data_IF_465833942492
#
_entry.id   IF_465833942492
#
_cell.length_a   1.000
_cell.length_b   1.000
_cell.length_c   1.000
_cell.angle_alpha   90.00
_cell.angle_beta   90.00
_cell.angle_gamma   90.00
#
_symmetry.space_group_name_H-M   'P 1'
#
loop_
_entity.id
_entity.type
_entity.pdbx_description
1 polymer ?
#
# COMPACT_ATOMS: atom_id res chain seq x y z
N UNK A 1 -5.42 -20.28 10.16
CA UNK A 1 -5.49 -18.71 10.58
C UNK A 1 -5.24 -17.95 9.12
N UNK A 2 -6.18 -17.37 9.01
CA UNK A 2 -6.67 -16.34 7.77
C UNK A 2 -6.71 -15.20 7.65
N UNK A 3 -5.89 -14.72 8.55
CA UNK A 3 -5.27 -13.68 8.89
C UNK A 3 -3.58 -12.78 7.92
N UNK A 4 -4.04 -11.93 7.42
CA UNK A 4 -2.97 -10.98 6.55
C UNK A 4 -2.27 -9.70 7.64
N UNK A 5 -0.84 -9.10 7.22
CA UNK A 5 -0.38 -8.14 7.49
C UNK A 5 0.11 -7.57 7.14
N UNK A 6 0.09 -5.97 6.36
CA UNK A 6 0.81 -5.43 5.79
C UNK A 6 1.25 -4.53 5.97
N UNK A 7 2.57 -4.04 5.75
CA UNK A 7 3.04 -2.76 6.44
C UNK A 7 4.39 -2.27 5.29
N UNK A 8 4.20 -0.89 5.19
CA UNK A 8 5.23 -0.50 4.78
C UNK A 8 6.94 -0.53 5.23
N UNK A 9 7.49 -1.01 5.08
CA UNK A 9 8.78 -0.86 5.38
C UNK A 9 9.45 0.42 6.02
N UNK A 10 9.40 0.39 7.07
CA UNK A 10 10.24 1.80 7.51
C UNK A 10 11.62 2.34 6.51
N UNK A 11 11.51 3.67 6.64
CA UNK A 11 12.42 4.05 6.07
C UNK A 11 14.19 4.12 5.33
N UNK A 12 14.77 3.73 6.86
CA UNK A 12 15.72 3.67 7.19
C UNK A 12 16.74 3.44 6.40
N UNK A 13 16.27 2.52 5.35
CA UNK A 13 17.15 2.61 3.85
C UNK A 13 17.15 3.21 2.68
N UNK A 14 15.75 3.56 2.28
CA UNK A 14 15.37 4.26 1.37
C UNK A 14 15.46 6.16 1.47
N UNK A 15 16.52 6.61 1.87
CA UNK A 15 16.70 8.17 1.72
C UNK A 15 17.04 8.20 -0.07
N UNK A 16 15.76 8.86 -0.37
CA UNK A 16 16.45 9.71 -1.79
C UNK A 16 16.29 10.72 -1.61
N UNK A 17 17.45 11.15 -0.75
CA UNK A 17 17.84 12.56 -1.24
C UNK A 17 18.35 13.10 -1.93
N UNK A 18 17.81 14.24 -3.00
CA UNK A 18 18.51 14.90 -3.97
C UNK A 18 19.09 15.94 -2.97
N UNK A 19 20.22 16.92 -3.00
CA UNK A 19 20.85 17.60 -3.00
C UNK A 19 21.05 19.00 -4.16
N UNK A 20 20.44 19.79 -4.06
CA UNK A 20 20.10 20.80 -5.59
C UNK A 20 21.71 21.97 -4.64
N UNK A 21 22.66 22.25 -5.32
CA UNK A 21 22.98 23.57 -4.77
C UNK A 21 23.25 24.61 -5.64
N UNK A 22 22.45 25.55 -5.59
CA UNK A 22 22.58 26.72 -6.55
C UNK A 22 22.91 27.84 -5.44
N UNK A 23 23.64 28.63 -5.49
CA UNK A 23 23.77 30.07 -4.47
C UNK A 23 24.45 29.49 -3.17
N UNK A 24 24.93 29.21 -3.06
CA UNK A 24 25.76 28.92 -1.55
C UNK A 24 24.70 28.10 -0.29
N UNK A 25 23.32 28.09 -1.41
CA UNK A 25 22.74 27.07 -0.56
C UNK A 25 22.23 25.65 -0.35
N UNK A 26 22.40 24.55 0.46
CA UNK A 26 22.30 22.98 0.15
C UNK A 26 20.81 22.95 0.60
N UNK A 27 19.68 22.65 -0.14
CA UNK A 27 18.57 22.18 0.21
C UNK A 27 19.03 20.53 0.22
N UNK A 28 18.29 19.96 1.15
CA UNK A 28 18.30 18.67 1.71
C UNK A 28 16.74 18.29 1.48
N UNK A 29 16.33 17.66 0.76
CA UNK A 29 15.28 16.89 0.34
C UNK A 29 14.85 15.69 0.59
N UNK A 30 13.88 15.31 1.86
CA UNK A 30 14.29 14.27 2.35
C UNK A 30 12.00 13.64 2.09
N UNK A 31 12.02 12.62 1.44
CA UNK A 31 10.73 12.05 0.99
C UNK A 31 10.64 10.88 1.71
N UNK A 32 9.78 11.32 2.24
CA UNK A 32 9.35 10.61 4.24
C UNK A 32 7.93 9.69 3.02
N UNK A 33 8.23 8.41 2.69
CA UNK A 33 6.78 7.56 2.91
C UNK A 33 6.16 7.15 4.14
N UNK A 34 4.53 7.31 4.00
CA UNK A 34 3.61 7.64 4.69
C UNK A 34 3.84 6.11 5.61
N UNK A 35 3.91 6.08 6.85
CA UNK A 35 3.84 4.63 7.76
C UNK A 35 2.34 4.09 7.20
N UNK A 36 1.84 3.22 6.49
CA UNK A 36 0.80 2.33 6.85
C UNK A 36 1.15 0.94 7.22
N UNK A 37 -0.02 0.13 7.97
CA UNK A 37 0.04 -0.56 8.40
C UNK A 37 -1.54 -1.36 8.16
N UNK A 38 -1.89 -2.55 7.32
CA UNK A 38 -3.24 -3.35 6.80
C UNK A 38 -2.85 -4.24 7.23
N UNK A 39 -4.19 -4.65 8.73
CA UNK A 39 -4.51 -5.99 8.77
C UNK A 39 -5.91 -6.46 8.35
N UNK A 40 -6.16 -7.46 8.04
CA UNK A 40 -7.07 -8.21 6.95
C UNK A 40 -7.50 -9.53 8.03
N UNK A 41 -8.43 -9.56 8.10
CA UNK A 41 -8.56 -10.85 8.91
C UNK A 41 -10.01 -11.49 7.42
N UNK A 42 -9.35 -12.69 6.80
CA UNK A 42 -9.29 -13.39 5.00
C UNK A 42 -10.81 -13.62 5.50
N UNK A 43 -11.15 -14.27 6.64
CA UNK A 43 -12.69 -15.22 7.05
C UNK A 43 -13.68 -13.98 6.93
N UNK A 44 -13.90 -12.66 7.99
CA UNK A 44 -14.79 -12.27 8.14
C UNK A 44 -14.83 -11.10 7.02
N UNK A 45 -13.84 -10.85 6.38
CA UNK A 45 -13.78 -9.28 5.60
C UNK A 45 -13.21 -8.43 6.65
N UNK A 46 -13.25 -8.35 7.80
CA UNK A 46 -12.85 -7.37 8.85
C UNK A 46 -11.19 -6.38 8.45
N UNK A 47 -11.08 -5.54 8.05
CA UNK A 47 -9.86 -4.88 7.69
C UNK A 47 -9.31 -3.80 8.73
N UNK A 48 -8.23 -3.54 9.36
CA UNK A 48 -8.24 -2.85 10.71
C UNK A 48 -7.38 -1.66 10.24
N UNK A 49 -7.03 -0.71 9.37
CA UNK A 49 -6.27 -0.27 8.89
C UNK A 49 -5.19 1.36 9.59
N UNK A 50 -4.22 1.60 9.92
CA UNK A 50 -3.45 2.54 10.49
C UNK A 50 -2.85 3.01 9.25
N UNK A 51 -3.02 5.02 8.93
CA UNK A 51 -2.77 5.33 7.58
C UNK A 51 -2.25 6.50 8.94
N UNK A 52 -0.73 7.21 8.07
CA UNK A 52 -0.52 8.08 8.52
C UNK A 52 -0.74 9.03 6.78
N UNK A 53 -1.29 10.28 7.48
CA UNK A 53 -1.29 11.49 6.34
C UNK A 53 -0.86 12.62 7.54
N UNK A 54 -0.22 13.45 6.50
CA UNK A 54 1.06 15.03 6.81
C UNK A 54 1.28 14.99 8.38
N UNK A 55 1.61 13.79 8.61
CA UNK A 55 2.03 13.82 10.14
C UNK A 55 1.27 12.96 11.29
N UNK A 56 -0.05 12.62 10.89
CA UNK A 56 -1.25 11.94 12.23
C UNK A 56 -1.35 10.70 11.67
N UNK A 57 -1.98 10.42 12.16
CA UNK A 57 -2.19 8.71 11.69
C UNK A 57 -3.51 8.38 11.99
N UNK A 58 -4.36 7.88 11.55
CA UNK A 58 -6.04 7.45 11.06
C UNK A 58 -5.89 6.01 11.61
N UNK A 59 -7.35 5.32 12.11
CA UNK A 59 -7.58 4.30 11.92
C UNK A 59 -8.91 4.18 11.82
N UNK A 60 -8.59 3.09 10.08
CA UNK A 60 -9.71 2.19 9.85
C UNK A 60 -10.32 1.23 10.56
N UNK A 61 -11.23 0.87 10.95
CA UNK A 61 -11.57 -0.58 11.35
C UNK A 61 -12.86 -1.08 10.67
N UNK A 62 -13.07 -1.29 9.44
CA UNK A 62 -14.26 -1.90 8.70
C UNK A 62 -14.31 -2.89 8.07
N UNK A 63 -15.14 -3.71 7.25
CA UNK A 63 -15.32 -4.13 6.29
C UNK A 63 -14.85 -3.25 5.19
N UNK A 64 -13.69 -4.32 4.39
CA UNK A 64 -13.45 -3.64 3.43
C UNK A 64 -14.19 -4.14 1.82
N UNK A 65 -14.58 -3.40 0.98
CA UNK A 65 -15.53 -3.73 -0.15
C UNK A 65 -14.35 -4.53 -1.16
N UNK A 66 -15.23 -5.55 -1.61
CA UNK A 66 -14.63 -6.88 -2.28
C UNK A 66 -14.53 -6.31 -3.57
N UNK A 67 -13.25 -6.53 -4.21
CA UNK A 67 -12.68 -6.24 -5.58
C UNK A 67 -13.07 -7.02 -6.62
N UNK A 68 -13.40 -6.68 -7.62
CA UNK A 68 -13.58 -7.29 -8.31
C UNK A 68 -12.55 -7.41 -9.67
N UNK A 69 -12.12 -8.85 -10.15
CA UNK A 69 -11.35 -8.92 -10.84
C UNK A 69 -12.03 -9.96 -12.17
N UNK A 70 -10.94 -9.27 -13.38
CA UNK A 70 -11.49 -9.92 -14.43
C UNK A 70 -10.15 -10.61 -15.01
N UNK A 71 -9.82 -11.88 -14.96
CA UNK A 71 -8.76 -13.00 -15.49
C UNK A 71 -8.47 -12.84 -16.69
N UNK A 72 -7.11 -12.71 -16.87
CA UNK A 72 -6.53 -12.81 -18.43
C UNK A 72 -5.74 -14.48 -18.83
N UNK A 73 -6.04 -14.66 -20.13
CA UNK A 73 -5.27 -15.39 -20.30
C UNK A 73 -3.51 -15.82 -20.24
N UNK A 74 -2.99 -14.63 -19.73
CA UNK A 74 -1.79 -13.53 -19.50
C UNK A 74 -0.92 -14.70 -18.55
N UNK A 75 0.24 -14.91 -18.81
CA UNK A 75 0.87 -15.84 -17.80
C UNK A 75 2.22 -15.42 -17.54
N UNK A 76 2.90 -15.62 -16.68
CA UNK A 76 4.41 -14.66 -16.76
C UNK A 76 4.75 -15.81 -15.18
N UNK A 77 6.38 -15.81 -15.27
CA UNK A 77 6.81 -16.47 -14.12
C UNK A 77 7.42 -15.61 -12.78
N UNK A 78 7.29 -15.07 -11.60
CA UNK A 78 7.48 -14.27 -10.58
C UNK A 78 8.48 -15.09 -9.36
N UNK A 79 9.64 -14.80 -9.33
CA UNK A 79 10.13 -16.05 -8.03
C UNK A 79 10.29 -17.14 -8.27
N UNK A 80 9.95 -17.87 -9.54
CA UNK A 80 9.70 -19.20 -10.12
C UNK A 80 8.09 -19.36 -9.82
N UNK A 81 7.42 -18.82 -9.33
CA UNK A 81 6.13 -19.16 -9.25
C UNK A 81 5.39 -18.38 -10.72
N UNK A 82 4.59 -19.63 -11.43
CA UNK A 82 3.63 -19.39 -12.39
C UNK A 82 2.26 -18.82 -12.36
N UNK A 83 1.98 -17.05 -12.34
CA UNK A 83 1.41 -16.26 -11.84
C UNK A 83 0.81 -16.43 -13.82
N UNK A 84 -0.57 -15.67 -12.92
CA UNK A 84 -1.82 -15.31 -13.80
C UNK A 84 -2.13 -13.55 -14.21
N UNK A 85 -2.06 -13.54 -15.36
CA UNK A 85 -2.73 -11.60 -15.02
C UNK A 85 -4.44 -11.51 -14.90
N UNK A 86 -4.61 -10.46 -13.80
CA UNK A 86 -6.37 -10.19 -13.62
C UNK A 86 -6.12 -8.45 -13.91
N UNK A 87 -7.25 -8.39 -14.04
CA UNK A 87 -7.91 -6.71 -14.47
C UNK A 87 -8.80 -6.06 -13.69
N UNK A 88 -8.21 -5.05 -12.87
CA UNK A 88 -9.34 -4.64 -11.40
C UNK A 88 -10.27 -3.52 -12.20
N UNK A 89 -12.15 -4.23 -12.06
CA UNK A 89 -13.19 -3.88 -12.27
C UNK A 89 -13.51 -2.61 -12.05
N UNK A 90 -14.15 -1.75 -12.33
CA UNK A 90 -14.85 -0.52 -11.67
C UNK A 90 -14.01 0.62 -10.68
N UNK A 91 -13.00 0.92 -12.00
CA UNK A 91 -11.75 1.76 -11.47
C UNK A 91 -11.52 2.79 -12.42
N UNK A 92 -11.70 4.24 -11.76
CA UNK A 92 -10.85 5.17 -12.92
C UNK A 92 -9.82 4.84 -13.46
N UNK A 93 -8.96 4.24 -13.28
CA UNK A 93 -7.39 3.74 -13.33
C UNK A 93 -7.25 2.51 -13.66
N UNK A 94 -6.08 1.88 -14.92
CA UNK A 94 -6.26 1.06 -14.87
C UNK A 94 -5.34 0.31 -13.71
N UNK A 95 -5.43 -0.72 -13.41
CA UNK A 95 -5.15 -1.73 -12.15
C UNK A 95 -5.01 -3.04 -12.55
N UNK A 96 -3.56 -4.01 -13.20
CA UNK A 96 -3.42 -4.89 -13.06
C UNK A 96 -2.41 -5.39 -12.51
N UNK A 97 -3.21 -6.54 -11.47
CA UNK A 97 -2.17 -7.55 -10.94
C UNK A 97 -1.88 -9.00 -11.76
N UNK A 98 -0.75 -9.23 -10.98
CA UNK A 98 0.06 -10.73 -11.16
C UNK A 98 -0.11 -11.82 -10.37
N UNK A 99 -1.14 -12.60 -9.82
CA UNK A 99 -1.17 -13.32 -8.75
C UNK A 99 -0.95 -15.32 -9.08
N UNK A 100 -0.50 -16.14 -8.07
CA UNK A 100 0.03 -17.30 -8.48
C UNK A 100 -1.33 -18.25 -7.60
N UNK A 101 -1.69 -18.80 -7.84
CA UNK A 101 -2.49 -20.02 -7.23
C UNK A 101 -1.98 -21.11 -6.20
N UNK A 102 -0.36 -20.73 -6.88
CA UNK A 102 0.28 -21.85 -5.36
C UNK A 102 0.68 -21.43 -4.49
N UNK A 103 0.11 -19.90 -4.30
CA UNK A 103 -0.02 -19.82 -2.57
C UNK A 103 -1.20 -19.27 -2.68
N UNK A 104 -2.25 -20.30 -2.02
CA UNK A 104 -3.54 -20.15 -2.08
C UNK A 104 -4.14 -18.87 -1.29
N UNK A 105 -3.64 -17.87 -0.56
CA UNK A 105 -3.79 -16.45 0.06
C UNK A 105 -4.40 -15.78 -0.59
N UNK A 106 -5.45 -15.25 -0.46
CA UNK A 106 -6.09 -14.05 -1.32
C UNK A 106 -5.70 -13.02 -1.02
N UNK A 107 -4.68 -12.51 -0.63
CA UNK A 107 -3.40 -11.29 -0.88
C UNK A 107 -2.72 -10.69 -1.12
N UNK A 108 -2.35 -9.32 -1.30
CA UNK A 108 -1.08 -8.81 -2.01
C UNK A 108 -1.04 -7.54 -1.26
N UNK A 109 0.23 -6.41 -1.92
CA UNK A 109 0.75 -5.27 -1.53
C UNK A 109 -0.55 -4.53 -0.94
N UNK A 110 -0.43 -3.57 -0.06
CA UNK A 110 -1.48 -2.58 0.21
C UNK A 110 -3.04 -2.83 0.33
N UNK A 111 -3.77 -2.89 -0.28
CA UNK A 111 -5.15 -2.74 -0.29
C UNK A 111 -5.51 -3.72 -1.20
N UNK A 112 -4.54 -4.43 -2.05
CA UNK A 112 -5.23 -5.43 -3.42
C UNK A 112 -5.04 -7.02 -2.69
N UNK A 113 -6.32 -7.83 -2.87
CA UNK A 113 -6.84 -8.49 -2.48
C UNK A 113 -7.73 -9.16 -3.31
N UNK A 114 -8.56 -10.54 -2.88
CA UNK A 114 -9.96 -11.19 -3.88
C UNK A 114 -9.73 -12.04 -4.80
N UNK A 115 -8.19 -12.28 -5.36
CA UNK A 115 -7.31 -12.87 -6.01
C UNK A 115 -7.71 -14.42 -5.31
N UNK A 116 -7.80 -15.83 -6.33
CA UNK A 116 -7.45 -16.91 -5.84
C UNK A 116 -6.41 -17.13 -5.43
N UNK A 117 -5.51 -16.36 -4.87
CA UNK A 117 -3.75 -16.53 -5.03
C UNK A 117 -3.10 -15.41 -4.39
N UNK A 118 -2.15 -15.35 -4.44
CA UNK A 118 -1.05 -14.48 -3.22
C UNK A 118 -0.74 -13.71 -4.98
N UNK A 119 -1.40 -12.03 -4.63
CA UNK A 119 -0.83 -10.86 -5.64
C UNK A 119 0.94 -10.91 -5.96
N UNK A 120 1.82 -10.99 -6.32
CA UNK A 120 3.02 -11.05 -6.51
C UNK A 120 3.37 -9.61 -7.02
N UNK A 121 2.75 -8.88 -7.68
CA UNK A 121 3.10 -7.87 -8.49
C UNK A 121 1.27 -7.06 -8.56
N UNK A 122 1.63 -6.15 -8.42
CA UNK A 122 0.43 -4.85 -8.77
C UNK A 122 1.28 -3.50 -9.39
N UNK A 123 0.02 -3.04 -11.06
CA UNK A 123 0.52 -1.58 -11.18
C UNK A 123 -0.50 -1.11 -11.38
N UNK A 124 -0.55 -0.13 -10.69
CA UNK A 124 -1.77 1.02 -10.22
C UNK A 124 -1.40 2.34 -11.02
N UNK A 125 -1.94 3.03 -11.95
CA UNK A 125 -1.22 4.26 -13.01
C UNK A 125 0.20 4.02 -13.37
N UNK A 126 1.05 4.93 -12.60
CA UNK A 126 2.38 4.76 -12.65
C UNK A 126 3.61 4.01 -11.89
N UNK A 127 2.53 3.55 -10.98
CA UNK A 127 3.16 2.79 -9.80
C UNK A 127 3.30 1.25 -10.20
N UNK A 128 4.45 0.71 -9.58
CA UNK A 128 4.40 -0.83 -9.52
C UNK A 128 4.78 -1.40 -8.52
N UNK A 129 4.50 -2.30 -8.07
CA UNK A 129 4.76 -3.01 -6.58
C UNK A 129 5.35 -4.38 -7.27
N UNK A 130 6.13 -5.21 -7.16
CA UNK A 130 6.49 -6.42 -6.79
C UNK A 130 7.40 -7.29 -6.16
N UNK A 131 6.96 -8.47 -5.57
CA UNK A 131 7.59 -9.13 -4.82
C UNK A 131 8.98 -9.47 -5.00
N UNK A 132 10.01 -9.38 -4.26
CA UNK A 132 11.24 -9.37 -4.25
C UNK A 132 11.92 -10.55 -3.64
N UNK A 133 11.15 -10.88 -2.62
CA UNK A 133 11.93 -12.44 -2.09
C UNK A 133 10.05 -12.76 -1.38
N UNK A 134 10.18 -14.46 -1.08
CA UNK A 134 8.56 -15.21 -0.36
C UNK A 134 9.70 -16.10 0.17
N UNK A 135 8.63 -16.22 1.79
CA UNK A 135 9.49 -16.91 2.77
C UNK A 135 8.23 -17.36 3.11
N UNK A 136 8.42 -19.22 2.84
CA UNK A 136 7.01 -19.95 3.60
C UNK A 136 8.15 -20.61 4.73
N UNK A 137 6.96 -19.81 6.26
CA UNK A 137 7.98 -20.24 7.22
C UNK A 137 6.81 -20.33 8.01
N UNK A 138 6.59 -21.15 9.78
CA UNK A 138 5.68 -20.66 10.38
C UNK A 138 6.17 -19.45 11.08
N UNK A 139 4.75 -18.94 10.64
CA UNK A 139 4.88 -17.23 11.99
C UNK A 139 4.77 -17.75 13.56
N UNK A 140 5.24 -17.11 14.36
CA UNK A 140 5.20 -16.45 15.78
C UNK A 140 3.88 -16.03 16.31
N UNK A 141 3.54 -16.50 16.96
CA UNK A 141 1.69 -16.39 18.06
C UNK A 141 1.77 -14.89 17.60
N UNK A 142 2.29 -14.23 17.66
CA UNK A 142 2.42 -12.32 17.81
C UNK A 142 2.99 -11.66 16.65
N UNK A 143 3.14 -12.88 15.77
CA UNK A 143 3.86 -11.66 14.63
C UNK A 143 2.60 -10.66 13.33
N UNK A 144 1.39 -11.25 14.01
CA UNK A 144 0.40 -10.47 13.50
C UNK A 144 -0.72 -9.46 14.56
N UNK A 145 -0.09 -8.39 14.39
CA UNK A 145 -0.50 -7.25 15.07
C UNK A 145 -1.59 -6.93 14.72
N UNK A 146 -2.94 -6.69 15.43
CA UNK A 146 -3.75 -5.46 14.84
C UNK A 146 -3.52 -4.00 14.85
N UNK A 147 -3.29 -3.27 13.74
CA UNK A 147 -3.17 -1.89 14.58
C UNK A 147 -3.61 -0.96 15.04
N UNK A 148 -3.40 -0.33 15.94
CA UNK A 148 -4.35 0.08 17.24
C UNK A 148 -4.03 1.85 16.64
N UNK A 149 -3.05 2.12 16.51
CA UNK A 149 -2.95 3.56 16.01
C UNK A 149 -3.36 4.46 15.29
N UNK A 150 -4.10 5.58 15.97
CA UNK A 150 -4.90 6.98 14.67
C UNK A 150 -6.25 7.43 15.68
N UNK A 151 -6.32 8.27 14.78
CA UNK A 151 -7.69 8.62 15.27
C UNK A 151 -8.73 7.06 14.73
N UNK A 152 -10.06 7.54 15.23
CA UNK A 152 -10.63 6.48 14.64
C UNK A 152 -11.62 7.31 13.48
N UNK A 153 -11.82 6.71 12.92
CA UNK A 153 -12.15 7.53 10.91
C UNK A 153 -13.09 6.30 10.39
N UNK A 154 -13.68 6.86 9.60
CA UNK A 154 -14.33 5.78 8.68
C UNK A 154 -13.82 5.88 7.44
N UNK A 155 -13.19 4.76 6.43
CA UNK A 155 -13.28 5.49 4.85
C UNK A 155 -13.57 6.30 4.41
N UNK A 156 -14.60 7.06 4.72
CA UNK A 156 -15.02 7.55 3.69
C UNK A 156 -14.28 9.48 4.61
N UNK A 157 -14.57 9.54 5.57
CA UNK A 157 -14.08 10.36 6.35
C UNK A 157 -12.61 10.81 6.09
N UNK A 158 -11.90 9.26 6.54
CA UNK A 158 -10.06 9.55 6.03
C UNK A 158 -10.35 10.15 4.69
N UNK A 159 -10.98 10.16 3.74
CA UNK A 159 -11.14 10.22 1.70
C UNK A 159 -11.57 11.69 1.81
N UNK A 160 -12.38 12.07 2.49
CA UNK A 160 -12.89 13.65 2.60
C UNK A 160 -11.44 14.47 3.37
N UNK A 161 -11.05 14.24 4.42
CA UNK A 161 -9.68 14.70 5.16
C UNK A 161 -8.91 14.98 3.77
N UNK A 162 -7.99 13.68 3.01
CA UNK A 162 -7.18 13.86 2.01
C UNK A 162 -7.95 15.07 1.24
N UNK A 163 -8.57 14.44 0.73
CA UNK A 163 -9.39 15.56 -0.73
C UNK A 163 -9.39 16.63 0.01
N UNK A 164 -10.07 17.41 0.63
CA UNK A 164 -9.58 18.87 1.59
C UNK A 164 -8.18 19.26 1.46
N UNK A 165 -7.48 18.49 2.41
CA UNK A 165 -6.35 19.08 2.63
C UNK A 165 -5.72 18.57 0.99
N UNK A 166 -5.51 18.05 0.26
CA UNK A 166 -5.36 18.33 -1.06
C UNK A 166 -5.70 19.21 -2.57
N UNK A 167 -6.94 19.53 -1.85
CA UNK A 167 -7.89 20.86 -2.79
C UNK A 167 -6.71 22.39 -1.90
N UNK A 168 -6.67 22.02 -0.42
CA UNK A 168 -6.11 23.22 0.13
C UNK A 168 -4.46 23.61 -0.17
N UNK A 169 -3.48 22.38 -0.45
CA UNK A 169 -2.50 22.78 -1.38
C UNK A 169 -2.20 23.03 -2.66
N UNK A 170 -3.27 23.12 -3.58
CA UNK A 170 -3.41 23.43 -4.71
C UNK A 170 -2.86 22.25 -5.24
N UNK A 171 -3.17 20.93 -5.10
CA UNK A 171 -2.49 19.82 -5.82
C UNK A 171 -3.76 19.14 -6.54
N UNK A 172 -3.86 19.72 -7.69
CA UNK A 172 -4.73 18.51 -8.68
C UNK A 172 -3.73 17.19 -9.05
N UNK A 173 -3.65 15.97 -8.07
CA UNK A 173 -2.73 15.07 -8.63
C UNK A 173 -1.35 15.32 -8.73
N UNK A 174 -1.22 13.85 -7.23
CA UNK A 174 -0.13 13.90 -7.09
C UNK A 174 0.52 13.37 -5.63
N UNK A 175 0.12 12.52 -4.54
CA UNK A 175 0.55 12.36 -3.66
C UNK A 175 2.13 11.98 -3.30
N UNK A 176 2.61 12.81 -2.73
CA UNK A 176 3.70 12.81 -2.12
C UNK A 176 4.22 13.92 -0.86
N UNK A 177 4.42 13.49 0.19
CA UNK A 177 4.70 14.31 1.05
C UNK A 177 6.12 14.83 1.22
N UNK A 178 6.51 16.17 0.37
CA UNK A 178 7.75 16.42 0.67
C UNK A 178 7.41 17.86 1.62
N UNK A 179 8.25 17.01 2.67
CA UNK A 179 8.72 18.02 3.66
C UNK A 179 9.92 18.47 3.66
N UNK A 180 10.25 19.93 3.41
CA UNK A 180 11.34 20.98 3.58
C UNK A 180 12.28 21.16 4.60
N UNK A 181 12.95 20.93 4.76
CA UNK A 181 13.70 21.26 6.39
C UNK A 181 15.18 21.91 5.70
N UNK A 182 14.49 23.58 5.59
CA UNK A 182 15.34 24.64 5.56
C UNK A 182 16.35 24.71 6.83
N UNK A 183 17.62 24.54 6.67
CA UNK A 183 19.10 24.50 7.28
C UNK A 183 19.80 26.29 6.86
N UNK A 184 19.80 27.26 7.98
CA UNK A 184 20.83 28.22 7.94
C UNK A 184 21.98 27.67 8.33
#
# INVERSE_FOLDING_TARGET
ENQSLYKNKDNADNETGGSHQQDGMQMEFKIMRPENRIYRDLESGRTVESREFMGRFFLIDEEAPRKSWKLSSEQKTILGYPCQKALLQDTSRKVEAWFTAQIPVSVGPGEFSDLPGMILEISAGERTMIATQIELKALPKDAIEIPSKGKSVSRAEFKQIVDEKMKEMGAEGGGGNVRMIIRN
#
